data_IF_904467120044
#
_entry.id   IF_904467120044
#
_cell.length_a   1.000
_cell.length_b   1.000
_cell.length_c   1.000
_cell.angle_alpha   90.00
_cell.angle_beta   90.00
_cell.angle_gamma   90.00
#
_symmetry.space_group_name_H-M   'P 1'
#
loop_
_entity.id
_entity.type
_entity.pdbx_description
1 polymer ?
#
# COMPACT_ATOMS: atom_id res chain seq x y z
N UNK A 1 89.24 11.53 -38.10
CA UNK A 1 87.93 12.39 -38.69
C UNK A 1 86.75 12.01 -38.21
N UNK A 2 85.88 12.89 -38.53
CA UNK A 2 84.15 12.32 -37.82
C UNK A 2 83.46 11.91 -36.69
N UNK A 3 83.02 13.15 -36.39
CA UNK A 3 82.33 13.99 -34.68
C UNK A 3 81.00 12.70 -35.48
N UNK A 4 80.68 12.28 -34.17
CA UNK A 4 79.35 11.74 -33.71
C UNK A 4 78.59 12.53 -32.93
N UNK A 5 77.15 12.87 -33.31
CA UNK A 5 76.54 13.66 -32.19
C UNK A 5 76.07 12.50 -31.57
N UNK A 6 75.43 12.80 -30.48
CA UNK A 6 74.75 12.33 -29.08
C UNK A 6 72.95 13.08 -29.43
N UNK A 7 72.37 11.61 -29.57
CA UNK A 7 70.66 12.42 -29.91
C UNK A 7 69.92 12.68 -28.22
N UNK A 8 69.70 13.57 -27.71
CA UNK A 8 68.93 13.66 -26.01
C UNK A 8 67.81 12.68 -25.89
N UNK A 9 67.78 11.99 -24.82
CA UNK A 9 66.70 11.47 -24.12
C UNK A 9 65.29 12.56 -23.96
N UNK A 10 64.39 12.17 -24.41
CA UNK A 10 62.96 12.49 -24.70
C UNK A 10 62.35 12.04 -23.31
N UNK A 11 62.00 12.49 -21.91
CA UNK A 11 61.56 12.01 -20.99
C UNK A 11 60.41 12.30 -21.06
N UNK A 12 58.85 11.13 -21.75
CA UNK A 12 58.00 11.04 -21.68
C UNK A 12 57.33 11.29 -20.00
N UNK A 13 56.61 12.09 -19.88
CA UNK A 13 56.13 12.48 -18.67
C UNK A 13 54.82 11.70 -18.85
N UNK A 14 54.21 10.70 -18.59
CA UNK A 14 52.93 10.18 -18.15
C UNK A 14 52.10 10.43 -17.02
N UNK A 15 51.12 11.45 -17.39
CA UNK A 15 50.20 12.34 -16.80
C UNK A 15 48.91 10.99 -16.39
N UNK A 16 49.44 10.59 -15.18
CA UNK A 16 48.10 9.50 -14.64
C UNK A 16 47.05 9.91 -13.97
N UNK A 17 46.08 10.14 -14.73
CA UNK A 17 44.69 10.28 -14.57
C UNK A 17 44.47 9.37 -13.56
N UNK A 18 44.16 9.90 -12.34
CA UNK A 18 42.98 8.83 -11.59
C UNK A 18 41.94 9.09 -11.82
N UNK A 19 41.07 8.45 -12.71
CA UNK A 19 39.80 8.17 -12.56
C UNK A 19 39.28 7.80 -10.90
N UNK A 20 38.77 8.93 -10.65
CA UNK A 20 37.89 8.47 -9.16
C UNK A 20 36.87 7.41 -9.53
N UNK A 21 36.93 6.01 -9.72
CA UNK A 21 35.76 5.72 -10.09
C UNK A 21 35.24 5.47 -8.31
N UNK A 22 34.37 6.50 -8.96
CA UNK A 22 33.14 6.52 -7.60
C UNK A 22 32.66 5.57 -7.48
N UNK A 23 33.10 4.42 -6.78
CA UNK A 23 31.67 3.35 -6.32
C UNK A 23 30.88 3.86 -5.75
N UNK A 24 29.30 4.19 -6.68
CA UNK A 24 28.31 4.24 -5.69
C UNK A 24 28.29 2.53 -4.96
N UNK A 25 28.51 3.11 -3.75
CA UNK A 25 27.43 2.35 -2.78
C UNK A 25 26.05 2.54 -2.98
N UNK A 26 25.52 1.07 -3.87
CA UNK A 26 24.24 0.82 -3.59
C UNK A 26 24.26 0.68 -1.71
N UNK A 27 23.74 1.86 -1.39
CA UNK A 27 24.03 1.45 0.24
C UNK A 27 22.29 0.31 0.07
N UNK A 28 22.46 -1.02 0.64
CA UNK A 28 21.24 -2.01 0.68
C UNK A 28 19.98 -1.32 1.58
N UNK A 29 19.89 0.08 2.02
CA UNK A 29 19.18 0.68 2.76
C UNK A 29 18.74 1.97 2.47
N UNK A 30 17.31 2.56 1.70
CA UNK A 30 17.03 3.59 2.27
C UNK A 30 17.20 4.58 3.15
N UNK A 31 18.17 5.42 2.94
CA UNK A 31 18.32 6.39 4.13
C UNK A 31 17.88 7.50 3.60
N UNK A 32 17.20 8.82 4.82
CA UNK A 32 16.98 10.10 5.03
C UNK A 32 17.59 10.80 4.16
N UNK A 33 19.06 10.55 4.78
CA UNK A 33 20.20 11.43 3.90
C UNK A 33 20.14 11.44 2.79
N UNK A 34 19.91 9.86 2.14
CA UNK A 34 19.82 9.55 0.33
C UNK A 34 18.16 10.19 -0.06
N UNK A 35 16.98 10.20 0.56
CA UNK A 35 16.31 10.56 0.03
C UNK A 35 16.70 12.19 -0.25
N UNK A 36 16.94 12.81 1.09
CA UNK A 36 17.14 14.17 0.86
C UNK A 36 17.78 14.53 -0.10
N UNK A 37 18.95 14.04 -0.25
CA UNK A 37 20.11 14.82 -1.57
C UNK A 37 19.33 14.10 -2.68
N UNK A 38 18.37 13.27 -3.09
CA UNK A 38 17.82 13.28 -4.11
C UNK A 38 16.88 14.11 -4.49
N UNK A 39 15.55 14.52 -3.37
CA UNK A 39 14.97 15.72 -3.59
C UNK A 39 13.91 14.61 -3.67
N UNK A 40 13.55 13.27 -3.55
CA UNK A 40 12.38 12.26 -4.31
C UNK A 40 12.44 11.52 -3.10
N UNK A 41 11.22 11.08 -2.68
CA UNK A 41 10.26 9.92 -2.22
C UNK A 41 9.94 8.96 -3.27
N UNK A 42 10.09 7.47 -3.27
CA UNK A 42 9.72 6.63 -4.63
C UNK A 42 8.86 5.82 -3.67
N UNK A 43 7.42 5.31 -4.25
CA UNK A 43 6.07 5.20 -4.02
C UNK A 43 6.05 3.71 -4.48
N UNK A 44 6.36 2.53 -4.49
CA UNK A 44 5.81 1.44 -5.36
C UNK A 44 4.38 1.42 -5.42
N UNK A 45 3.95 1.50 -6.26
CA UNK A 45 2.37 1.33 -6.26
C UNK A 45 1.63 0.41 -7.67
N UNK A 46 0.82 -0.30 -7.66
CA UNK A 46 0.42 -0.95 -8.41
C UNK A 46 -0.30 -0.05 -10.05
N UNK A 47 0.11 -0.03 -11.45
CA UNK A 47 -0.33 0.54 -12.35
C UNK A 47 -2.14 0.58 -12.60
N UNK A 48 -2.78 -0.61 -11.83
CA UNK A 48 -4.05 -1.04 -12.33
C UNK A 48 -4.94 -1.80 -11.20
N UNK A 49 -4.68 -0.82 -10.28
CA UNK A 49 -5.59 -0.97 -8.82
C UNK A 49 -6.33 0.13 -8.39
N UNK A 50 -7.25 0.63 -9.45
CA UNK A 50 -8.28 1.28 -8.67
C UNK A 50 -9.05 0.98 -6.97
N UNK A 51 -9.68 1.79 -6.17
CA UNK A 51 -9.15 3.08 -6.26
C UNK A 51 -7.77 3.83 -5.83
N UNK A 52 -6.85 2.15 -5.47
CA UNK A 52 -5.44 3.10 -4.67
C UNK A 52 -4.89 3.37 -5.43
N UNK A 53 -4.34 2.77 -6.84
CA UNK A 53 -3.35 3.47 -7.35
C UNK A 53 -3.44 3.14 -9.21
N UNK A 54 -3.22 3.75 -9.84
CA UNK A 54 -3.58 3.73 -11.44
C UNK A 54 -2.47 4.78 -12.23
N UNK A 55 -1.96 3.82 -13.49
CA UNK A 55 -1.43 4.62 -14.32
C UNK A 55 -2.40 4.64 -15.29
N UNK A 56 -3.03 6.32 -16.02
CA UNK A 56 -3.75 6.51 -16.83
C UNK A 56 -3.22 6.01 -18.15
N UNK A 57 -3.78 6.26 -19.38
CA UNK A 57 -3.82 5.83 -20.53
C UNK A 57 -2.84 6.81 -20.90
N UNK A 58 -2.90 8.07 -20.38
CA UNK A 58 -2.35 9.12 -20.48
C UNK A 58 -1.18 9.65 -19.83
N UNK A 59 -0.26 8.23 -18.86
CA UNK A 59 0.58 9.07 -18.73
C UNK A 59 0.29 9.52 -17.19
N UNK A 60 -0.80 9.69 -16.53
CA UNK A 60 -1.13 10.30 -15.55
C UNK A 60 -1.15 9.47 -14.59
N UNK A 61 -1.27 10.17 -13.08
CA UNK A 61 -1.64 9.17 -11.83
C UNK A 61 -2.72 9.53 -11.10
N UNK A 62 -3.14 8.57 -10.71
CA UNK A 62 -4.57 8.65 -10.15
C UNK A 62 -4.69 7.37 -9.02
N UNK A 63 -6.01 7.70 -7.87
CA UNK A 63 -5.28 6.93 -7.11
C UNK A 63 -5.38 7.80 -5.66
N UNK A 64 -6.26 7.06 -4.62
CA UNK A 64 -6.22 7.91 -3.49
C UNK A 64 -5.05 7.38 -2.23
N UNK A 65 -4.44 6.48 -2.68
CA UNK A 65 -3.00 6.23 -2.03
C UNK A 65 -1.80 7.41 -3.17
N UNK A 66 -2.23 7.29 -3.87
CA UNK A 66 -1.15 8.43 -4.90
C UNK A 66 -1.54 9.83 -4.43
N UNK A 67 -2.25 9.83 -4.20
CA UNK A 67 -2.73 11.39 -3.92
C UNK A 67 -2.01 11.70 -1.84
N UNK A 68 -2.22 10.32 -1.77
CA UNK A 68 -1.98 10.47 0.05
C UNK A 68 -0.64 10.29 0.25
N UNK A 69 0.17 9.63 -0.72
CA UNK A 69 1.65 9.76 -0.83
C UNK A 69 2.46 10.88 -1.32
N UNK A 70 1.76 11.67 -2.66
CA UNK A 70 2.18 12.83 -2.78
C UNK A 70 2.22 14.07 -1.81
N UNK A 71 1.08 13.96 -1.20
CA UNK A 71 1.24 15.07 0.32
C UNK A 71 2.02 14.35 1.25
N UNK A 72 2.16 13.64 1.46
CA UNK A 72 3.67 12.64 2.57
C UNK A 72 4.62 13.43 1.91
N UNK A 73 5.27 13.40 0.82
CA UNK A 73 6.30 13.68 0.06
C UNK A 73 6.45 15.72 0.50
N UNK A 74 5.26 16.04 0.33
CA UNK A 74 5.15 17.35 0.08
C UNK A 74 5.52 17.86 1.50
N UNK A 75 5.04 17.36 2.71
CA UNK A 75 5.15 17.43 4.30
C UNK A 75 6.63 17.32 4.41
N UNK A 76 7.01 16.29 3.42
CA UNK A 76 8.77 16.21 4.14
C UNK A 76 9.91 16.98 3.20
N UNK A 77 9.38 18.14 2.29
CA UNK A 77 10.31 19.08 0.96
C UNK A 77 10.42 17.86 0.06
N UNK A 78 9.98 16.97 -0.17
CA UNK A 78 10.30 15.72 -1.35
C UNK A 78 9.07 16.24 -2.69
N UNK A 79 10.00 15.72 -4.02
CA UNK A 79 9.13 15.38 -5.13
C UNK A 79 8.60 13.88 -4.98
N UNK A 80 7.42 13.38 -5.26
CA UNK A 80 6.88 12.13 -5.14
C UNK A 80 7.29 11.25 -6.49
N UNK A 81 7.90 10.27 -6.52
CA UNK A 81 8.14 9.46 -7.94
C UNK A 81 7.05 8.34 -7.79
N UNK A 82 6.69 7.94 -8.49
CA UNK A 82 5.92 6.15 -8.33
C UNK A 82 6.89 5.55 -8.89
N UNK A 83 7.22 4.16 -8.44
CA UNK A 83 7.62 2.86 -9.05
C UNK A 83 6.39 1.80 -9.27
N UNK A 84 6.04 1.70 -10.53
CA UNK A 84 5.11 0.97 -10.90
C UNK A 84 5.74 -0.54 -10.91
N UNK A 85 4.97 -1.37 -9.68
CA UNK A 85 5.02 -2.78 -9.31
C UNK A 85 3.88 -3.73 -9.50
N UNK A 86 3.81 -5.01 -9.78
CA UNK A 86 2.65 -5.69 -10.12
C UNK A 86 2.70 -6.78 -9.15
N UNK A 87 3.89 -7.24 -7.70
CA UNK A 87 4.09 -8.28 -7.37
C UNK A 87 5.20 -7.83 -6.69
N UNK A 88 5.11 -8.42 -5.33
CA UNK A 88 6.34 -8.85 -4.27
C UNK A 88 7.59 -8.65 -4.60
N UNK A 89 8.13 -9.49 -5.78
CA UNK A 89 9.12 -9.76 -6.43
C UNK A 89 9.36 -8.22 -7.14
N UNK A 90 8.00 -7.44 -7.78
CA UNK A 90 8.93 -6.59 -8.22
C UNK A 90 9.02 -5.73 -7.23
N UNK A 91 8.29 -5.44 -5.89
CA UNK A 91 9.05 -4.97 -5.20
C UNK A 91 10.39 -4.93 -4.45
N UNK A 92 10.85 -6.04 -4.20
CA UNK A 92 12.04 -7.17 -3.82
C UNK A 92 13.25 -6.12 -4.23
N UNK A 93 13.12 -6.26 -5.98
CA UNK A 93 14.04 -5.88 -6.57
C UNK A 93 13.84 -4.01 -7.01
N UNK A 94 12.93 -3.55 -6.70
CA UNK A 94 13.03 -2.07 -7.18
C UNK A 94 13.78 -1.65 -6.12
N UNK A 95 13.37 0.04 -6.18
CA UNK A 95 14.17 0.89 -5.67
C UNK A 95 13.46 2.14 -5.14
N UNK A 96 12.40 1.70 -4.78
CA UNK A 96 11.07 2.59 -3.51
C UNK A 96 11.73 2.29 -2.49
N UNK A 97 11.08 3.83 -2.22
CA UNK A 97 10.90 3.62 -0.32
C UNK A 97 10.10 3.25 0.57
N UNK A 98 8.88 3.19 -0.11
CA UNK A 98 7.53 3.78 0.62
C UNK A 98 6.82 2.83 -0.15
N UNK A 99 5.53 1.78 0.65
CA UNK A 99 4.39 1.57 0.34
C UNK A 99 3.18 1.88 1.01
N UNK A 100 2.06 2.45 0.31
CA UNK A 100 0.87 2.52 1.09
C UNK A 100 0.29 1.74 1.49
N UNK A 101 -0.88 1.57 2.26
CA UNK A 101 -1.69 0.57 2.14
C UNK A 101 -1.77 -0.38 3.24
N UNK A 102 -0.72 -0.47 3.76
CA UNK A 102 -0.27 -1.77 4.32
C UNK A 102 -0.50 -1.89 5.63
N UNK A 103 -0.97 -2.90 6.09
CA UNK A 103 -1.48 -3.26 7.59
C UNK A 103 -0.33 -3.31 8.32
N UNK A 104 -0.48 -2.57 10.06
CA UNK A 104 0.83 -2.91 10.60
C UNK A 104 0.69 -3.96 11.27
N UNK A 105 0.45 -5.04 11.48
CA UNK A 105 0.52 -6.24 12.20
C UNK A 105 1.86 -7.18 11.82
N UNK A 106 2.73 -7.49 12.75
CA UNK A 106 3.62 -8.11 12.77
C UNK A 106 3.10 -9.71 12.57
N UNK A 107 1.80 -9.97 13.21
CA UNK A 107 1.43 -10.82 13.62
C UNK A 107 0.77 -11.77 11.80
N UNK A 108 0.31 -10.58 10.82
CA UNK A 108 0.03 -10.64 9.40
C UNK A 108 0.88 -11.22 8.24
N UNK A 109 2.56 -10.73 8.51
CA UNK A 109 3.80 -10.61 7.93
C UNK A 109 4.54 -12.20 8.59
N UNK A 110 4.38 -12.58 9.87
CA UNK A 110 4.74 -13.86 10.01
C UNK A 110 3.78 -14.98 10.06
N UNK A 111 2.53 -14.74 8.93
CA UNK A 111 2.40 -16.21 9.08
C UNK A 111 2.57 -16.84 7.40
N UNK A 112 3.22 -17.51 7.71
CA UNK A 112 3.50 -18.93 6.17
C UNK A 112 1.59 -19.09 6.46
N UNK A 113 1.76 -18.47 4.91
CA UNK A 113 0.51 -18.50 4.08
C UNK A 113 -0.55 -17.55 3.72
N UNK A 114 -0.53 -16.62 4.30
CA UNK A 114 -1.49 -15.26 3.77
C UNK A 114 -0.58 -14.33 3.09
N UNK A 115 -1.22 -15.01 1.73
CA UNK A 115 -0.80 -14.58 0.36
C UNK A 115 -1.48 -13.13 0.12
N UNK A 116 -1.16 -12.09 1.42
CA UNK A 116 -1.41 -10.64 0.52
C UNK A 116 -0.83 -10.62 -0.59
N UNK A 117 -1.54 -9.98 -1.81
CA UNK A 117 -0.99 -9.76 -3.01
C UNK A 117 0.57 -9.13 -3.41
N UNK A 118 0.69 -8.18 -1.94
CA UNK A 118 2.09 -7.76 -2.76
C UNK A 118 2.95 -7.82 -1.13
N UNK A 119 2.83 -8.40 -0.31
CA UNK A 119 3.37 -8.00 1.40
C UNK A 119 4.12 -9.16 1.51
N UNK A 120 4.19 -10.58 1.17
CA UNK A 120 4.46 -11.54 2.05
C UNK A 120 6.13 -11.68 1.57
N UNK A 121 6.86 -11.23 3.04
CA UNK A 121 8.06 -12.00 3.06
C UNK A 121 9.18 -10.61 2.36
N UNK A 122 8.40 -9.56 2.88
CA UNK A 122 9.13 -8.28 2.65
C UNK A 122 9.91 -7.57 4.00
N UNK A 123 11.20 -7.14 4.12
CA UNK A 123 11.39 -6.97 5.30
C UNK A 123 10.73 -5.03 5.22
N UNK A 124 9.86 -5.02 5.81
CA UNK A 124 8.81 -3.55 5.61
C UNK A 124 9.55 -3.28 7.10
N UNK A 125 9.73 -1.89 7.65
CA UNK A 125 9.28 -1.43 8.27
C UNK A 125 7.67 -0.21 8.45
N UNK A 126 7.06 -0.15 9.70
CA UNK A 126 5.88 0.51 9.48
C UNK A 126 6.08 1.86 9.58
N UNK A 127 5.33 3.00 9.33
CA UNK A 127 4.99 3.99 10.00
C UNK A 127 4.09 3.89 11.07
N UNK A 128 3.71 5.41 12.02
CA UNK A 128 2.45 5.26 12.55
C UNK A 128 1.36 4.80 11.97
N UNK A 129 0.26 5.05 11.90
CA UNK A 129 -0.82 4.39 11.25
C UNK A 129 -1.61 5.73 10.86
N UNK A 130 -2.12 6.24 9.63
CA UNK A 130 -2.40 6.79 9.06
C UNK A 130 -3.97 6.29 9.02
N UNK A 131 -4.90 4.93 8.89
CA UNK A 131 -6.48 5.01 8.86
C UNK A 131 -6.20 3.63 9.97
N UNK A 132 -7.89 3.34 10.11
CA UNK A 132 -8.36 2.29 10.34
C UNK A 132 -8.68 1.91 9.59
N UNK A 133 -9.02 0.14 9.53
CA UNK A 133 -9.79 -0.21 8.67
C UNK A 133 -10.31 -2.00 8.89
N UNK A 134 -11.03 -2.70 8.35
CA UNK A 134 -11.50 -3.73 8.60
C UNK A 134 -12.85 -4.96 7.85
N UNK A 135 -13.11 -5.57 7.89
CA UNK A 135 -14.09 -6.36 6.95
C UNK A 135 -15.30 -5.34 7.30
N UNK A 136 -16.18 -4.87 6.33
CA UNK A 136 -17.30 -4.56 6.22
C UNK A 136 -18.31 -5.61 5.78
N UNK A 137 -19.55 -5.55 5.88
CA UNK A 137 -20.68 -6.82 5.48
C UNK A 137 -21.79 -5.77 4.55
N UNK A 138 -20.94 -6.38 3.22
CA UNK A 138 -21.77 -5.68 1.99
C UNK A 138 -23.35 -6.27 1.55
N UNK A 139 -24.48 -5.80 1.70
CA UNK A 139 -25.88 -6.55 1.77
C UNK A 139 -26.69 -5.40 0.83
N UNK A 140 -27.59 -6.34 0.01
CA UNK A 140 -28.72 -5.71 -0.59
C UNK A 140 -29.37 -4.84 0.47
N UNK A 141 -29.94 -3.07 -0.19
CA UNK A 141 -30.89 -2.28 1.03
C UNK A 141 -32.10 -3.03 1.47
N UNK A 142 -32.10 -4.41 0.40
CA UNK A 142 -33.78 -4.79 1.59
C UNK A 142 -33.70 -5.70 2.43
N UNK A 143 -31.87 -6.38 2.61
CA UNK A 143 -31.72 -6.93 4.00
C UNK A 143 -31.74 -6.18 4.92
N UNK A 144 -31.98 -6.93 5.94
CA UNK A 144 -31.65 -6.66 7.98
C UNK A 144 -30.83 -7.15 8.32
N UNK A 145 -29.93 -7.75 7.75
CA UNK A 145 -28.65 -8.28 8.29
C UNK A 145 -27.85 -7.37 8.55
N UNK A 146 -27.30 -7.22 10.30
CA UNK A 146 -26.38 -6.59 10.96
C UNK A 146 -25.27 -6.88 11.42
N UNK A 147 -25.33 -8.36 11.36
CA UNK A 147 -24.07 -8.79 12.63
C UNK A 147 -23.89 -10.31 11.90
N UNK A 148 -22.43 -10.82 12.11
CA UNK A 148 -22.80 -12.27 11.72
C UNK A 148 -23.41 -13.17 12.41
N UNK A 149 -23.90 -13.24 13.25
CA UNK A 149 -25.00 -14.01 14.13
C UNK A 149 -26.08 -14.49 13.11
N UNK A 150 -26.78 -12.80 12.54
CA UNK A 150 -27.75 -13.00 11.33
C UNK A 150 -28.10 -13.74 10.06
N UNK A 151 -27.06 -14.88 9.98
CA UNK A 151 -26.20 -15.25 8.49
C UNK A 151 -26.03 -16.55 9.17
N UNK A 152 -26.77 -17.64 9.72
CA UNK A 152 -26.66 -18.91 10.23
C UNK A 152 -26.24 -20.42 9.33
N UNK A 153 -27.55 -20.03 8.08
CA UNK A 153 -27.16 -20.94 6.98
C UNK A 153 -26.41 -20.30 5.29
N UNK A 154 -26.56 -18.76 5.55
CA UNK A 154 -26.04 -17.95 4.69
C UNK A 154 -24.83 -18.30 4.46
N UNK A 155 -24.51 -18.07 2.46
CA UNK A 155 -23.12 -18.21 2.43
C UNK A 155 -22.35 -16.80 1.92
N UNK A 156 -21.85 -16.00 3.01
CA UNK A 156 -21.13 -15.09 2.96
C UNK A 156 -19.72 -14.80 1.95
N UNK A 157 -19.97 -14.21 1.32
CA UNK A 157 -18.81 -13.62 -0.40
C UNK A 157 -17.71 -13.70 0.57
N UNK A 158 -16.56 -14.31 0.13
CA UNK A 158 -15.21 -13.76 0.53
C UNK A 158 -14.47 -13.64 -0.98
N UNK A 159 -13.13 -12.57 -0.57
CA UNK A 159 -12.08 -12.45 -1.50
C UNK A 159 -10.98 -14.04 -1.16
N UNK A 160 -10.87 -14.63 -2.18
CA UNK A 160 -9.50 -15.74 -1.97
C UNK A 160 -8.43 -15.48 -1.51
N UNK A 161 -7.96 -15.95 -0.08
CA UNK A 161 -6.66 -16.08 0.46
C UNK A 161 -6.81 -14.70 1.34
N UNK A 162 -7.93 -13.91 1.62
CA UNK A 162 -7.96 -12.91 2.47
C UNK A 162 -7.93 -13.25 4.43
N UNK A 163 -7.84 -12.66 4.89
CA UNK A 163 -7.97 -12.74 6.31
C UNK A 163 -9.31 -13.11 6.77
N UNK A 164 -10.51 -12.13 6.35
CA UNK A 164 -11.74 -12.43 6.47
C UNK A 164 -12.19 -13.91 5.92
N UNK A 165 -11.87 -14.53 4.86
CA UNK A 165 -11.88 -15.89 4.23
C UNK A 165 -11.60 -16.92 5.33
N UNK A 166 -10.09 -16.76 5.83
CA UNK A 166 -9.15 -17.88 7.10
C UNK A 166 -10.42 -18.13 8.21
N UNK A 167 -10.97 -16.56 8.56
CA UNK A 167 -11.42 -16.01 9.81
C UNK A 167 -12.94 -16.77 9.68
N UNK A 168 -13.63 -16.37 9.11
CA UNK A 168 -15.14 -16.96 8.54
C UNK A 168 -15.17 -18.47 8.83
N UNK A 169 -13.82 -19.16 7.84
CA UNK A 169 -13.97 -20.48 7.59
C UNK A 169 -13.87 -21.01 8.92
N UNK A 170 -12.66 -20.69 9.69
CA UNK A 170 -12.41 -21.24 10.71
C UNK A 170 -13.46 -21.67 11.72
N UNK A 171 -14.40 -20.37 11.80
CA UNK A 171 -15.82 -20.02 13.08
C UNK A 171 -16.43 -20.59 12.10
N UNK A 172 -16.62 -21.48 11.40
CA UNK A 172 -17.88 -22.38 11.08
C UNK A 172 -18.89 -21.57 9.88
N UNK A 173 -18.44 -20.43 9.25
CA UNK A 173 -19.61 -19.78 8.57
C UNK A 173 -19.21 -20.50 7.19
N UNK A 174 -20.54 -20.37 6.16
CA UNK A 174 -20.63 -21.12 5.10
C UNK A 174 -20.40 -19.78 4.38
N UNK A 175 -18.79 -20.12 3.44
CA UNK A 175 -18.53 -19.25 2.82
C UNK A 175 -18.39 -19.52 0.96
N UNK A 176 -18.63 -18.43 0.40
CA UNK A 176 -18.62 -18.73 -0.96
C UNK A 176 -17.60 -17.91 -1.92
N UNK A 177 -16.33 -18.40 -2.50
CA UNK A 177 -15.08 -17.71 -2.47
C UNK A 177 -15.35 -17.14 -4.13
N UNK A 178 -14.71 -15.92 -4.07
CA UNK A 178 -14.76 -15.12 -5.27
C UNK A 178 -13.21 -14.63 -5.53
N UNK A 179 -12.91 -14.32 -6.94
CA UNK A 179 -11.12 -13.61 -7.38
C UNK A 179 -11.20 -12.52 -6.79
N UNK A 180 -11.81 -11.38 -6.69
CA UNK A 180 -12.35 -9.82 -6.31
C UNK A 180 -13.19 -9.64 -5.14
N UNK A 181 -12.85 -8.32 -5.02
CA UNK A 181 -14.40 -7.59 -3.82
C UNK A 181 -14.94 -7.40 -4.88
N UNK A 182 -14.82 -6.40 -6.23
CA UNK A 182 -16.02 -6.38 -7.08
C UNK A 182 -16.72 -7.47 -7.53
N UNK A 183 -16.26 -8.64 -7.31
CA UNK A 183 -17.08 -9.39 -7.70
C UNK A 183 -18.10 -10.39 -6.48
N UNK A 184 -17.47 -9.87 -5.06
CA UNK A 184 -18.86 -10.05 -4.18
C UNK A 184 -19.06 -9.15 -3.84
N UNK A 185 -19.04 -7.80 -4.34
CA UNK A 185 -19.95 -6.95 -3.86
C UNK A 185 -21.21 -6.44 -5.71
N UNK A 186 -20.98 -7.61 -6.43
CA UNK A 186 -21.74 -7.32 -7.86
C UNK A 186 -22.45 -8.87 -7.88
N UNK A 187 -21.90 -10.00 -7.19
CA UNK A 187 -23.05 -10.90 -6.49
C UNK A 187 -23.85 -10.37 -5.74
N UNK A 188 -23.88 -9.90 -4.42
CA UNK A 188 -24.86 -9.10 -3.77
C UNK A 188 -25.45 -8.50 -4.83
N UNK A 189 -25.22 -7.57 -5.52
CA UNK A 189 -26.44 -6.68 -5.94
C UNK A 189 -26.86 -7.63 -7.58
N UNK A 190 -27.17 -8.55 -7.50
CA UNK A 190 -27.71 -9.22 -8.64
C UNK A 190 -28.31 -10.41 -8.06
N UNK A 191 -27.87 -10.64 -6.51
CA UNK A 191 -29.03 -11.66 -5.89
C UNK A 191 -28.54 -12.80 -5.93
N UNK A 192 -27.31 -13.24 -6.07
CA UNK A 192 -26.53 -14.58 -6.45
C UNK A 192 -26.29 -15.19 -4.62
N UNK A 193 -25.84 -13.54 -3.71
CA UNK A 193 -25.48 -14.05 -2.35
C UNK A 193 -25.98 -13.14 -1.69
N UNK A 194 -26.21 -13.75 -0.54
CA UNK A 194 -27.16 -12.41 0.20
C UNK A 194 -25.95 -11.23 0.69
N UNK A 195 -25.24 -11.64 1.40
CA UNK A 195 -24.00 -10.69 2.11
C UNK A 195 -22.37 -11.33 1.75
N UNK A 196 -21.89 -9.70 1.49
CA UNK A 196 -20.42 -10.07 0.97
C UNK A 196 -19.69 -9.42 1.89
N UNK A 197 -18.31 -10.48 2.92
CA UNK A 197 -17.41 -9.55 3.63
C UNK A 197 -16.67 -9.08 2.91
N UNK A 198 -15.90 -7.74 2.77
CA UNK A 198 -14.84 -6.77 1.85
C UNK A 198 -14.37 -5.97 2.92
N UNK A 199 -13.67 -4.71 2.27
CA UNK A 199 -13.51 -3.54 2.84
C UNK A 199 -13.89 -2.75 2.51
N UNK A 200 -13.80 -1.43 3.44
CA UNK A 200 -14.69 -0.37 3.29
C UNK A 200 -14.20 0.63 2.35
N UNK A 201 -13.45 0.47 1.55
CA UNK A 201 -12.39 0.77 0.54
C UNK A 201 -12.92 0.41 -1.06
N UNK A 202 -13.05 -1.41 -0.81
CA UNK A 202 -13.97 -1.37 -2.22
C UNK A 202 -15.40 -1.53 -2.55
N UNK A 203 -15.88 -1.12 -1.44
CA UNK A 203 -17.13 -1.31 -0.69
C UNK A 203 -17.98 0.32 -1.46
N UNK A 204 -17.30 1.17 -0.81
CA UNK A 204 -17.06 2.82 -1.37
C UNK A 204 -16.71 2.91 -2.53
N UNK A 205 -15.77 2.80 -3.13
CA UNK A 205 -15.44 2.44 -4.20
C UNK A 205 -16.85 2.19 -5.19
N UNK A 206 -17.21 0.98 -5.32
CA UNK A 206 -18.13 0.29 -6.08
C UNK A 206 -19.18 1.50 -6.01
N UNK A 207 -19.64 1.74 -4.64
CA UNK A 207 -21.02 2.67 -5.00
C UNK A 207 -20.44 3.81 -5.42
N UNK A 208 -19.42 4.68 -5.48
CA UNK A 208 -18.78 5.89 -6.25
C UNK A 208 -18.96 5.19 -7.23
N UNK A 209 -18.57 4.51 -7.97
CA UNK A 209 -18.63 4.05 -9.52
C UNK A 209 -20.29 3.37 -10.45
N UNK A 210 -21.23 2.82 -9.39
CA UNK A 210 -22.10 3.11 -9.33
C UNK A 210 -23.06 3.76 -8.18
N UNK A 211 -23.65 4.90 -8.78
CA UNK A 211 -24.31 5.65 -7.77
C UNK A 211 -25.91 5.27 -7.86
N UNK A 212 -26.56 4.14 -8.89
CA UNK A 212 -27.83 3.42 -8.74
C UNK A 212 -27.72 2.35 -7.89
N UNK A 213 -26.83 1.58 -7.51
CA UNK A 213 -26.69 0.25 -6.87
C UNK A 213 -27.48 0.70 -5.88
N UNK A 214 -28.03 -0.74 -5.51
CA UNK A 214 -28.81 -0.94 -4.67
C UNK A 214 -28.17 -1.69 -3.26
N UNK A 215 -26.89 -1.68 -3.53
CA UNK A 215 -25.79 -2.56 -2.23
C UNK A 215 -25.65 -1.04 -1.63
N UNK A 216 -25.54 -1.92 -0.35
CA UNK A 216 -24.84 -0.68 0.91
C UNK A 216 -24.20 -1.79 2.11
N UNK A 217 -23.55 -1.05 2.66
CA UNK A 217 -22.55 -1.56 4.55
C UNK A 217 -23.99 -1.93 5.09
N UNK A 218 -23.82 -2.97 5.94
CA UNK A 218 -24.93 -3.08 6.88
C UNK A 218 -24.04 -2.21 7.81
N UNK A 219 -25.67 -1.52 8.07
CA UNK A 219 -25.01 -0.39 9.61
C UNK A 219 -25.60 -1.04 10.76
N UNK A 220 -24.22 -0.78 11.91
CA UNK A 220 -24.24 -1.55 12.84
C UNK A 220 -23.43 -2.77 13.33
N UNK A 221 -22.85 -3.29 12.12
CA UNK A 221 -21.64 -4.06 11.83
C UNK A 221 -20.75 -3.64 12.56
N UNK A 222 -19.87 -4.21 13.75
CA UNK A 222 -18.74 -3.84 14.32
C UNK A 222 -18.29 -5.35 13.88
N UNK A 223 -16.65 -5.25 13.49
CA UNK A 223 -16.07 -5.79 12.80
C UNK A 223 -15.37 -6.86 14.48
N UNK A 224 -14.92 -7.71 14.36
CA UNK A 224 -14.52 -8.76 15.55
C UNK A 224 -13.07 -7.92 15.10
N UNK A 225 -12.64 -7.97 16.55
CA UNK A 225 -10.84 -7.79 16.98
C UNK A 225 -9.86 -8.23 15.75
N UNK A 226 -9.72 -9.24 15.32
CA UNK A 226 -9.18 -10.30 13.95
C UNK A 226 -9.69 -9.86 12.55
N UNK A 227 -10.73 -8.60 12.88
CA UNK A 227 -11.19 -8.63 11.03
C UNK A 227 -11.18 -7.00 11.54
N UNK A 228 -9.91 -6.26 11.97
CA UNK A 228 -9.95 -5.15 11.96
C UNK A 228 -8.81 -4.92 12.06
N UNK A 229 -8.06 -3.76 11.56
CA UNK A 229 -6.62 -3.31 11.60
C UNK A 229 -6.20 -1.71 11.46
N UNK A 230 -4.86 -1.44 11.84
CA UNK A 230 -4.34 0.14 11.36
C UNK A 230 -3.84 0.04 10.15
N UNK A 231 -3.80 1.11 9.35
CA UNK A 231 -3.25 1.02 7.86
C UNK A 231 -2.25 2.24 8.16
N UNK A 232 -0.65 1.57 7.32
CA UNK A 232 0.36 2.31 7.97
C UNK A 232 1.02 2.50 6.42
N UNK A 233 1.60 3.28 6.54
CA UNK A 233 3.04 3.21 5.79
C UNK A 233 3.87 2.43 5.43
N UNK A 234 4.10 0.99 4.36
CA UNK A 234 5.68 0.13 4.55
C UNK A 234 6.77 0.90 4.06
N UNK A 235 8.11 0.95 4.85
CA UNK A 235 8.71 1.46 4.48
C UNK A 235 10.28 0.70 3.91
N UNK A 236 10.46 0.08 2.62
CA UNK A 236 11.54 -0.60 2.42
C UNK A 236 13.01 -0.46 2.56
N UNK A 237 13.54 -1.13 3.62
CA UNK A 237 14.85 -1.15 4.11
C UNK A 237 15.07 0.24 4.48
N UNK A 238 14.38 0.83 5.41
CA UNK A 238 14.58 2.14 5.73
C UNK A 238 15.27 2.18 6.50
N UNK A 239 16.02 3.14 6.86
CA UNK A 239 16.87 3.78 8.34
C UNK A 239 15.51 4.32 9.27
N UNK A 240 16.09 4.19 10.38
CA UNK A 240 15.55 4.92 11.34
C UNK A 240 15.17 6.26 11.45
N UNK A 241 15.80 7.36 10.79
CA UNK A 241 15.95 8.11 10.28
C UNK A 241 14.81 8.31 9.62
N UNK A 242 14.60 7.80 8.60
CA UNK A 242 13.62 7.68 7.01
C UNK A 242 12.34 7.15 7.91
N UNK A 243 12.21 6.13 8.61
CA UNK A 243 10.67 6.01 9.65
C UNK A 243 10.13 7.66 10.52
N UNK A 244 11.44 7.90 11.39
CA UNK A 244 11.15 9.40 11.82
C UNK A 244 10.11 10.20 11.17
N UNK A 245 11.08 10.34 9.94
CA UNK A 245 10.64 11.37 9.07
C UNK A 245 9.30 11.56 8.81
N UNK A 246 8.79 10.11 8.41
CA UNK A 246 7.51 9.25 7.69
C UNK A 246 6.60 9.85 8.74
N UNK A 247 6.89 9.42 9.93
CA UNK A 247 6.10 9.18 11.11
C UNK A 247 5.47 11.00 11.43
N UNK A 248 6.37 11.57 11.14
CA UNK A 248 6.17 13.20 11.68
C UNK A 248 5.45 13.42 10.52
N UNK A 249 5.89 13.45 9.51
CA UNK A 249 4.75 13.75 8.14
C UNK A 249 3.34 13.10 8.01
N UNK A 250 2.81 11.68 8.57
CA UNK A 250 2.09 10.93 8.80
C UNK A 250 0.65 11.39 9.93
N UNK A 251 1.75 11.93 11.06
CA UNK A 251 1.37 12.91 11.89
C UNK A 251 0.71 14.18 11.62
N UNK A 252 1.29 14.59 10.78
CA UNK A 252 0.57 16.36 10.24
C UNK A 252 -0.40 15.83 9.35
N UNK A 253 -0.37 15.38 8.57
CA UNK A 253 -1.55 14.86 7.71
C UNK A 253 -2.67 14.23 8.56
N UNK A 254 -2.69 13.33 9.07
CA UNK A 254 -3.94 12.78 10.25
C UNK A 254 -4.55 13.91 10.82
N UNK A 255 -3.61 15.04 11.43
CA UNK A 255 -3.99 16.27 12.05
C UNK A 255 -4.82 17.08 11.26
N UNK A 256 -4.40 17.06 10.36
CA UNK A 256 -4.90 18.07 9.23
C UNK A 256 -6.44 17.59 8.54
N UNK A 257 -6.47 16.24 8.88
CA UNK A 257 -7.82 15.35 8.39
C UNK A 257 -7.50 15.13 6.72
N UNK A 258 -6.51 15.30 6.36
CA UNK A 258 -6.21 15.24 4.91
C UNK A 258 -6.04 14.08 4.63
N UNK A 259 -5.81 12.64 4.94
CA UNK A 259 -6.56 11.37 4.23
C UNK A 259 -8.17 11.30 4.09
N UNK A 260 -9.22 11.99 5.03
CA UNK A 260 -10.60 12.34 5.02
C UNK A 260 -11.02 13.08 4.04
N UNK A 261 -10.44 13.71 3.30
CA UNK A 261 -10.88 14.95 2.47
C UNK A 261 -10.17 13.84 0.51
N UNK A 262 -9.20 13.19 1.08
CA UNK A 262 -8.96 12.33 -0.43
C UNK A 262 -9.33 11.59 -0.21
N UNK A 263 -10.15 10.40 0.96
CA UNK A 263 -10.74 9.31 0.59
C UNK A 263 -12.56 9.62 0.44
N UNK A 264 -12.74 11.10 0.59
CA UNK A 264 -14.11 11.48 -0.15
C UNK A 264 -14.09 11.60 -1.37
N UNK A 265 -13.26 11.44 -2.46
CA UNK A 265 -13.04 12.12 -3.53
C UNK A 265 -13.31 10.74 -4.28
N UNK A 266 -13.15 9.64 -3.79
CA UNK A 266 -13.18 8.23 -3.95
C UNK A 266 -14.84 7.07 -3.55
N UNK A 267 -15.14 8.28 -2.44
CA UNK A 267 -16.31 7.94 -2.08
C UNK A 267 -16.33 6.98 -0.87
N UNK A 268 -14.86 6.77 -0.27
CA UNK A 268 -14.47 5.99 0.76
C UNK A 268 -14.57 6.92 2.46
N UNK A 269 -15.36 5.94 3.12
CA UNK A 269 -15.13 6.58 4.39
C UNK A 269 -13.89 6.10 5.02
N UNK A 270 -13.79 7.61 5.71
CA UNK A 270 -12.32 6.98 6.39
C UNK A 270 -12.46 6.80 7.67
N UNK A 271 -11.74 6.34 8.00
CA UNK A 271 -12.00 6.40 9.57
C UNK A 271 -10.58 6.50 10.10
N UNK A 272 -10.66 7.37 11.25
CA UNK A 272 -9.18 7.68 11.76
C UNK A 272 -8.03 6.46 12.85
N UNK A 273 -7.18 6.79 12.88
CA UNK A 273 -6.31 5.52 13.80
C UNK A 273 -6.90 4.93 14.65
N UNK A 274 -7.19 3.95 14.86
CA UNK A 274 -7.24 3.27 16.45
C UNK A 274 -6.34 2.82 17.59
N UNK A 275 -6.57 3.14 18.30
CA UNK A 275 -5.89 2.52 19.73
C UNK A 275 -5.86 1.23 19.95
N UNK A 276 -6.88 0.86 19.42
CA UNK A 276 -6.20 -0.93 19.57
C UNK A 276 -6.22 -1.88 18.69
N UNK A 277 -5.84 -1.31 17.30
CA UNK A 277 -5.34 -1.84 16.41
C UNK A 277 -3.66 -1.72 16.48
N UNK A 278 -3.17 -1.47 17.47
CA UNK A 278 -1.87 -1.71 17.65
C UNK A 278 -1.02 -2.67 18.15
N UNK A 279 -2.34 -3.69 18.42
CA UNK A 279 -1.65 -4.48 19.15
C UNK A 279 -0.72 -5.93 18.28
#
# INVERSE_FOLDING_TARGET
MYHGLIPGSAAIAILATLMAEGTTHRSDAASLTEVRQNGILRLCANPSALPYSNLTDRGGLAGFEVELAEVLAHEMGLELRVVWVRNAGDIKSSDCDVLMGVVASAAIYDREGLTGPLTTHLPLRFSRPYADSGVVLVISSRSSVRRLEDLHDQKIGVMVGTVEHEWLAKHGFRVSVFASQEDIIAAVETGEIEVGATNPVSAGWYRHEHPSTAVRTSEGYEPEPALRWNVSVGLHRADDALVAAVDTAVARVVEQRIPAQICAKYGITYLPPSAEGLQ
#
